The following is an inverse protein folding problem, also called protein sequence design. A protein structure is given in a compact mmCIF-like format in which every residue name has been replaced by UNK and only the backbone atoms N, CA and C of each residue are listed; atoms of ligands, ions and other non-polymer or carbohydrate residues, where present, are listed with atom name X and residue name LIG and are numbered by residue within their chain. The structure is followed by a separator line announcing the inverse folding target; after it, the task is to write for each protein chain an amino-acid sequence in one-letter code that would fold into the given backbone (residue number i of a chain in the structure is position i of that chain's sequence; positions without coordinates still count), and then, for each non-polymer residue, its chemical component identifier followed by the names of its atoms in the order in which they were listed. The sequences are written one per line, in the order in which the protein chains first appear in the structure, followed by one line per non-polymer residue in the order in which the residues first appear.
data_IF_946164032314
#
_entry.id   IF_946164032314
#
_cell.length_a   1.000
_cell.length_b   1.000
_cell.length_c   1.000
_cell.angle_alpha   90.00
_cell.angle_beta   90.00
_cell.angle_gamma   90.00
#
_symmetry.space_group_name_H-M   'P 1'
#
loop_
_entity.id
_entity.type
_entity.pdbx_description
1 polymer ?
#
# COMPACT_ATOMS: atom_id res chain seq x y z
N UNK A 1 1.56 6.42 8.45
CA UNK A 1 2.21 5.10 8.85
C UNK A 1 3.32 4.79 8.32
N UNK A 2 3.89 3.68 8.98
CA UNK A 2 5.25 2.76 8.67
C UNK A 2 4.94 1.47 9.05
N UNK A 3 5.85 0.67 8.16
CA UNK A 3 5.98 -0.62 8.50
C UNK A 3 6.10 -1.09 10.29
N UNK A 4 6.38 -0.09 11.00
CA UNK A 4 6.77 -0.15 12.39
C UNK A 4 5.19 -0.16 13.05
N UNK A 5 4.28 0.28 12.47
CA UNK A 5 2.83 1.16 13.00
C UNK A 5 1.54 0.08 12.04
N UNK A 6 2.07 -0.74 11.34
CA UNK A 6 0.99 -1.82 10.69
C UNK A 6 2.07 -3.32 10.49
N UNK A 7 3.39 -3.22 10.19
CA UNK A 7 3.79 -4.30 9.97
C UNK A 7 4.80 -5.29 11.35
N UNK A 8 3.69 -5.21 12.28
CA UNK A 8 3.79 -5.53 14.10
C UNK A 8 4.44 -7.16 13.66
N UNK A 9 4.22 -7.69 13.18
CA UNK A 9 4.34 -9.29 12.98
C UNK A 9 5.31 -9.43 12.19
N UNK A 10 5.94 -8.88 11.06
CA UNK A 10 7.05 -8.82 10.43
C UNK A 10 8.08 -8.06 10.93
N UNK A 11 9.45 -9.05 10.98
CA UNK A 11 10.73 -7.93 11.02
C UNK A 11 11.00 -7.33 10.55
N UNK A 12 11.43 -7.44 9.01
CA UNK A 12 11.82 -6.38 8.58
C UNK A 12 10.74 -5.58 8.01
N UNK A 13 9.56 -5.56 7.51
CA UNK A 13 8.93 -4.17 7.48
C UNK A 13 9.03 -2.79 8.64
N UNK A 14 9.39 -3.73 10.09
CA UNK A 14 9.78 -2.78 11.04
C UNK A 14 11.45 -2.50 10.83
N UNK A 15 12.45 -3.13 10.31
CA UNK A 15 13.78 -2.67 9.96
C UNK A 15 13.72 -1.74 8.87
N UNK A 16 12.73 -1.99 7.43
CA UNK A 16 12.72 -0.92 6.82
C UNK A 16 12.41 0.21 6.97
N UNK A 17 10.81 0.00 7.76
CA UNK A 17 10.66 1.15 7.88
C UNK A 17 10.23 2.00 6.85
N UNK A 18 9.34 1.70 5.92
CA UNK A 18 8.90 2.07 4.95
C UNK A 18 7.45 3.20 5.42
N UNK A 19 7.68 4.07 4.96
CA UNK A 19 6.51 5.19 4.96
C UNK A 19 5.29 4.61 4.36
N UNK A 20 3.68 4.34 4.43
CA UNK A 20 2.51 4.12 4.02
C UNK A 20 1.80 5.16 4.11
N UNK A 21 0.99 6.17 3.37
CA UNK A 21 0.40 6.90 3.61
C UNK A 21 -1.54 6.90 3.48
N UNK A 22 -2.12 7.60 4.66
CA UNK A 22 -3.62 7.25 3.99
C UNK A 22 -4.04 9.19 3.95
N UNK A 23 -4.10 9.43 2.25
CA UNK A 23 -4.66 11.27 2.50
C UNK A 23 -6.54 10.92 2.22
N UNK A 24 -7.12 11.30 3.28
CA UNK A 24 -8.34 11.42 3.37
C UNK A 24 -8.77 12.87 3.60
N UNK A 25 -9.75 13.03 2.97
CA UNK A 25 -10.70 14.37 3.02
C UNK A 25 -12.22 13.79 4.12
N UNK A 26 -11.94 14.88 5.30
CA UNK A 26 -12.64 14.42 6.53
C UNK A 26 -14.25 14.84 6.22
N UNK A 27 -14.45 15.77 5.24
CA UNK A 27 -16.02 15.84 4.60
C UNK A 27 -16.77 14.82 4.06
N UNK A 28 -16.11 14.25 2.84
CA UNK A 28 -16.84 13.94 2.08
C UNK A 28 -16.33 11.95 2.51
N UNK A 29 -15.55 11.55 3.56
CA UNK A 29 -15.09 10.58 4.55
C UNK A 29 -14.06 9.84 2.87
N UNK A 30 -13.73 10.23 1.71
CA UNK A 30 -13.04 9.65 1.02
C UNK A 30 -11.41 9.84 0.77
N UNK A 31 -10.81 8.80 0.81
CA UNK A 31 -9.09 8.77 1.27
C UNK A 31 -8.70 7.97 -0.32
N UNK A 32 -7.54 8.06 -0.48
CA UNK A 32 -6.61 7.07 -0.51
C UNK A 32 -5.41 6.82 -0.07
N UNK A 33 -4.71 5.79 -0.71
CA UNK A 33 -3.31 4.98 -0.05
C UNK A 33 -2.15 5.32 -0.62
N UNK A 34 -0.91 5.76 -0.31
CA UNK A 34 0.15 5.83 -0.86
C UNK A 34 1.25 5.04 -0.75
N UNK A 35 1.75 4.29 -1.98
CA UNK A 35 2.27 2.97 -1.57
C UNK A 35 1.93 1.77 -0.88
N UNK A 36 0.89 1.40 -1.02
CA UNK A 36 0.10 -0.08 -0.52
C UNK A 36 1.10 -1.16 -0.22
N UNK A 37 2.34 -1.59 0.94
CA UNK A 37 2.89 -2.66 1.09
C UNK A 37 2.40 -3.06 2.79
N UNK A 38 3.05 -4.10 2.83
CA UNK A 38 3.42 -4.56 4.31
C UNK A 38 2.35 -5.73 4.79
N UNK A 39 1.37 -4.89 5.16
CA UNK A 39 0.12 -4.96 5.69
C UNK A 39 -1.26 -4.88 5.36
N UNK A 40 -1.60 -4.94 4.13
CA UNK A 40 -2.92 -4.84 3.35
C UNK A 40 -4.37 -4.87 4.42
N UNK A 41 -4.43 -5.98 5.26
CA UNK A 41 -5.30 -5.94 6.12
C UNK A 41 -5.26 -4.69 7.11
N UNK A 42 -4.02 -4.86 7.47
CA UNK A 42 -3.78 -3.86 8.39
C UNK A 42 -4.11 -2.46 8.09
N UNK A 43 -3.76 -2.13 7.01
CA UNK A 43 -3.91 -0.96 6.01
C UNK A 43 -5.67 -0.68 5.66
N UNK A 44 -6.16 -1.51 5.51
CA UNK A 44 -7.81 -1.53 4.65
C UNK A 44 -8.23 -1.53 6.13
N UNK A 45 -8.29 -1.88 7.55
CA UNK A 45 -8.74 -2.16 8.81
C UNK A 45 -8.58 -0.47 9.43
N UNK A 46 -7.25 0.25 9.11
CA UNK A 46 -7.28 1.39 9.29
C UNK A 46 -8.29 2.14 8.80
N UNK A 47 -8.43 2.25 7.54
CA UNK A 47 -9.48 2.88 6.36
C UNK A 47 -10.67 2.60 7.10
N UNK A 48 -11.18 1.47 7.42
CA UNK A 48 -12.31 0.91 8.17
C UNK A 48 -12.53 1.49 9.11
N UNK A 49 -12.15 1.36 10.03
CA UNK A 49 -11.71 1.86 11.78
C UNK A 49 -12.15 3.82 11.57
N UNK A 50 -11.24 4.22 10.49
CA UNK A 50 -11.73 5.46 10.35
C UNK A 50 -12.81 6.42 9.43
N UNK A 51 -13.87 4.95 9.68
CA UNK A 51 -15.05 5.11 8.63
C UNK A 51 -14.99 6.02 7.16
N UNK A 52 -13.78 5.72 6.73
CA UNK A 52 -13.70 6.34 5.21
C UNK A 52 -13.80 5.48 4.40
N UNK A 53 -14.03 5.62 2.96
CA UNK A 53 -14.23 5.20 1.77
C UNK A 53 -12.69 4.92 0.55
N UNK A 54 -11.91 4.39 0.65
CA UNK A 54 -10.67 3.95 -0.41
C UNK A 54 -11.63 4.57 -1.97
N UNK A 55 -10.76 5.17 -2.00
CA UNK A 55 -10.97 5.66 -3.68
C UNK A 55 -10.07 5.51 -4.96
N UNK A 56 -8.70 5.03 -4.04
CA UNK A 56 -7.71 4.63 -5.04
C UNK A 56 -6.24 4.44 -4.41
N UNK A 57 -5.50 4.17 -5.04
CA UNK A 57 -4.38 3.74 -4.38
C UNK A 57 -3.25 4.64 -5.74
N UNK A 58 -2.03 5.75 -5.23
CA UNK A 58 -1.54 6.05 -5.63
C UNK A 58 0.14 5.25 -5.38
N UNK A 59 0.88 5.07 -6.54
CA UNK A 59 2.02 4.13 -6.57
C UNK A 59 3.38 5.02 -7.19
N UNK A 60 4.37 5.55 -5.85
CA UNK A 60 5.38 6.50 -6.55
C UNK A 60 6.26 5.74 -6.89
N UNK A 61 6.79 4.35 -6.91
CA UNK A 61 7.71 3.95 -7.59
C UNK A 61 7.79 2.52 -7.79
N UNK A 62 8.05 1.67 -8.65
CA UNK A 62 7.69 0.45 -8.41
C UNK A 62 8.47 -0.69 -7.68
N UNK A 63 9.68 -0.34 -6.64
CA UNK A 63 9.95 -1.02 -5.83
C UNK A 63 9.39 -2.29 -4.64
N UNK A 64 9.66 -3.14 -4.88
CA UNK A 64 8.24 -4.00 -3.78
C UNK A 64 8.17 -3.87 -2.39
N UNK A 65 9.39 -2.82 -1.78
CA UNK A 65 8.77 -2.52 -0.35
C UNK A 65 8.04 -1.41 0.00
N UNK A 66 7.32 -0.97 -1.79
CA UNK A 66 5.98 0.05 -1.75
C UNK A 66 5.61 -0.26 -2.51
N UNK A 67 4.86 -1.50 -3.29
CA UNK A 67 4.20 -2.16 -3.88
C UNK A 67 3.85 -3.53 -3.39
N UNK A 68 4.65 -4.37 -3.10
CA UNK A 68 4.23 -5.65 -2.66
C UNK A 68 5.36 -6.29 -3.70
N UNK A 69 5.94 -7.60 -3.76
CA UNK A 69 6.79 -8.61 -4.34
C UNK A 69 8.09 -9.20 -3.74
N UNK A 70 8.75 -9.44 -3.96
CA UNK A 70 9.75 -10.29 -4.38
C UNK A 70 11.51 -9.12 -3.85
N UNK A 71 11.71 -9.45 -2.80
CA UNK A 71 13.12 -8.38 -2.95
C UNK A 71 13.89 -9.01 -1.58
N UNK A 72 15.02 -9.16 -1.46
CA UNK A 72 16.26 -10.13 -0.48
C UNK A 72 15.91 -11.15 -0.32
N UNK A 73 15.12 -12.07 -0.90
CA UNK A 73 14.27 -13.34 -0.59
C UNK A 73 13.22 -13.21 0.45
N UNK A 74 12.58 -12.07 0.36
CA UNK A 74 11.70 -11.95 1.29
C UNK A 74 10.36 -12.32 0.19
N UNK A 75 9.02 -11.77 0.30
CA UNK A 75 7.97 -11.75 0.05
C UNK A 75 7.30 -11.11 0.83
N UNK A 76 6.81 -9.58 0.04
CA UNK A 76 6.29 -8.86 0.83
C UNK A 76 4.90 -8.80 -0.02
N UNK A 77 3.82 -8.57 0.98
CA UNK A 77 2.01 -8.13 0.74
C UNK A 77 2.64 -6.52 0.25
N UNK A 78 1.29 -6.35 -1.00
CA UNK A 78 1.33 -5.11 -1.41
C UNK A 78 -0.28 -4.90 -2.46
N UNK A 79 -0.05 -4.33 -3.72
CA UNK A 79 -0.74 -3.80 -4.39
C UNK A 79 -1.34 -4.81 -4.71
N UNK A 80 -0.92 -5.43 -5.52
CA UNK A 80 -1.79 -7.09 -6.15
C UNK A 80 -2.60 -7.81 -4.97
N UNK A 81 -2.43 -7.76 -3.94
CA UNK A 81 -3.20 -8.05 -2.80
C UNK A 81 -4.54 -6.65 -2.63
N UNK A 82 -4.21 -5.55 -2.82
CA UNK A 82 -4.84 -5.00 -2.21
C UNK A 82 -5.95 -4.97 -3.72
N UNK A 83 -5.65 -4.99 -5.00
CA UNK A 83 -6.54 -4.82 -6.16
C UNK A 83 -7.25 -6.26 -6.22
N UNK A 84 -7.13 -7.68 -5.66
CA UNK A 84 -8.15 -8.51 -5.00
C UNK A 84 -8.75 -8.20 -3.84
N UNK A 85 -8.98 -7.19 -3.11
CA UNK A 85 -9.68 -6.69 -2.12
C UNK A 85 -10.50 -5.20 -2.27
N UNK A 86 -10.35 -4.71 -3.43
CA UNK A 86 -10.78 -3.58 -3.61
C UNK A 86 -10.71 -2.99 -5.07
N UNK A 87 -11.40 -2.46 -5.62
CA UNK A 87 -11.74 -2.57 -7.03
C UNK A 87 -11.44 -0.82 -7.30
N UNK A 88 -10.97 0.21 -6.57
CA UNK A 88 -10.50 1.19 -6.76
C UNK A 88 -9.17 1.44 -7.54
N UNK A 89 -8.97 2.48 -8.41
CA UNK A 89 -8.19 2.83 -9.40
C UNK A 89 -6.94 2.70 -8.78
N UNK A 90 -6.00 2.19 -9.26
CA UNK A 90 -4.37 2.22 -9.13
C UNK A 90 -3.82 3.42 -9.91
N UNK A 91 -3.19 4.59 -9.61
CA UNK A 91 -2.54 5.27 -10.11
C UNK A 91 -1.08 5.50 -9.66
N UNK A 92 -0.42 5.46 -11.17
CA UNK A 92 1.11 5.50 -11.54
C UNK A 92 1.85 6.29 -12.25
N UNK A 93 2.78 6.88 -11.99
CA UNK A 93 3.37 7.61 -13.20
C UNK A 93 3.79 7.09 -14.72
N UNK A 94 3.42 7.36 -15.69
CA UNK A 94 3.49 6.43 -17.03
C UNK A 94 5.42 5.93 -17.15
N UNK A 95 6.44 6.45 -16.79
CA UNK A 95 7.82 6.16 -16.11
C UNK A 95 7.69 4.84 -15.79
N UNK A 96 7.34 4.53 -14.48
CA UNK A 96 7.03 3.42 -13.56
C UNK A 96 6.07 2.30 -14.03
N UNK A 97 4.92 2.58 -14.68
CA UNK A 97 4.06 1.46 -15.13
C UNK A 97 4.06 0.91 -15.93
N UNK A 98 5.28 0.49 -16.62
CA UNK A 98 5.93 -0.95 -17.05
C UNK A 98 6.77 -1.80 -16.04
N UNK A 99 7.86 -0.98 -15.23
CA UNK A 99 8.07 -1.59 -13.96
C UNK A 99 6.54 -2.10 -13.27
N UNK A 100 5.98 -1.56 -12.35
CA UNK A 100 5.06 -1.84 -11.35
C UNK A 100 4.39 -3.38 -12.22
N UNK A 101 3.60 -3.20 -13.87
CA UNK A 101 3.27 -4.51 -14.12
C UNK A 101 4.01 -5.51 -13.71
N UNK A 102 5.33 -5.52 -13.98
CA UNK A 102 6.26 -7.07 -13.76
C UNK A 102 6.60 -7.44 -12.57
N UNK A 103 6.12 -6.48 -11.30
CA UNK A 103 6.47 -6.33 -9.77
C UNK A 103 5.05 -7.06 -9.44
N UNK A 104 4.19 -6.54 -9.94
CA UNK A 104 2.81 -6.96 -9.35
C UNK A 104 1.66 -7.86 -10.51
#
# INVERSE_FOLDING_TARGET
MSGVDIGKSDSSARQMANFIYIIGDKNTRECVIVDPAWDIDGILNVIETEEMKLKGSLVTHYHPDHVGGSIFGMNITGLAELMEKNSAPVYVNKHEAEGLKQVT
#
